data_IF_122421745793
#
_entry.id   IF_122421745793
#
_cell.length_a   1.000
_cell.length_b   1.000
_cell.length_c   1.000
_cell.angle_alpha   90.00
_cell.angle_beta   90.00
_cell.angle_gamma   90.00
#
_symmetry.space_group_name_H-M   'P 1'
#
loop_
_entity.id
_entity.type
_entity.pdbx_description
1 polymer ?
#
# COMPACT_ATOMS: atom_id res chain seq x y z
N UNK A 1 -35.51 1.78 1.65
CA UNK A 1 -34.69 3.59 0.77
C UNK A 1 -33.23 3.25 1.29
N UNK A 2 -32.49 3.60 0.69
CA UNK A 2 -30.60 3.16 0.85
C UNK A 2 -30.88 4.90 1.84
N UNK A 3 -29.88 4.71 2.66
CA UNK A 3 -30.17 5.51 3.97
C UNK A 3 -28.24 6.45 3.29
N UNK A 4 -28.08 7.79 3.73
CA UNK A 4 -27.01 8.31 3.44
C UNK A 4 -25.84 7.27 4.19
N UNK A 5 -26.47 6.71 5.08
CA UNK A 5 -24.57 6.13 5.42
C UNK A 5 -24.24 4.62 4.47
N UNK A 6 -25.32 4.13 3.95
CA UNK A 6 -24.87 3.13 2.90
C UNK A 6 -24.32 3.25 1.60
N UNK A 7 -24.92 4.72 1.18
CA UNK A 7 -24.54 5.17 -0.05
C UNK A 7 -23.54 5.61 0.23
N UNK A 8 -22.85 6.05 1.07
CA UNK A 8 -21.41 6.73 1.52
C UNK A 8 -20.22 5.27 1.30
N UNK A 9 -21.01 4.39 2.08
CA UNK A 9 -20.57 2.73 2.10
C UNK A 9 -20.38 2.40 0.75
N UNK A 10 -21.33 2.46 -0.18
CA UNK A 10 -21.19 1.47 -1.73
C UNK A 10 -20.15 3.08 -2.61
N UNK A 11 -20.34 4.02 -2.19
CA UNK A 11 -19.42 5.51 -2.69
C UNK A 11 -18.07 4.89 -2.70
N UNK A 12 -17.71 4.25 -1.41
CA UNK A 12 -16.65 4.48 -1.42
C UNK A 12 -16.05 3.03 -1.45
N UNK A 13 -16.96 1.93 -1.07
CA UNK A 13 -16.93 0.33 -1.65
C UNK A 13 -16.15 0.06 -3.36
N UNK A 14 -17.14 0.94 -4.35
CA UNK A 14 -16.41 1.05 -5.86
C UNK A 14 -15.89 1.82 -5.46
N UNK A 15 -15.44 3.04 -5.59
CA UNK A 15 -14.26 3.82 -5.25
C UNK A 15 -12.59 3.10 -5.53
N UNK A 16 -13.35 2.30 -3.77
CA UNK A 16 -11.82 1.40 -3.72
C UNK A 16 -11.65 0.02 -4.78
N UNK A 17 -12.75 -0.46 -5.26
CA UNK A 17 -12.30 -1.65 -6.39
C UNK A 17 -12.09 -1.25 -7.21
N UNK A 18 -12.66 0.05 -7.72
CA UNK A 18 -11.68 0.22 -9.19
C UNK A 18 -10.36 0.38 -8.97
N UNK A 19 -9.85 1.23 -8.04
CA UNK A 19 -8.84 1.65 -7.59
C UNK A 19 -7.88 0.99 -7.75
N UNK A 20 -7.84 -0.85 -7.03
CA UNK A 20 -7.42 -1.95 -6.32
C UNK A 20 -7.44 -3.01 -7.83
N UNK A 21 -7.82 -2.67 -8.72
CA UNK A 21 -8.05 -3.00 -10.03
C UNK A 21 -6.65 -2.84 -10.66
N UNK A 22 -6.43 -1.23 -10.47
CA UNK A 22 -4.98 -0.23 -11.04
C UNK A 22 -3.61 -1.07 -10.39
N UNK A 23 -3.65 -1.01 -8.83
CA UNK A 23 -2.95 -0.70 -8.31
C UNK A 23 -1.85 -2.35 -8.25
N UNK A 24 -2.44 -3.35 -8.05
CA UNK A 24 -1.50 -4.34 -8.04
C UNK A 24 -0.79 -4.58 -9.49
N UNK A 25 -1.20 -4.33 -10.61
CA UNK A 25 -0.77 -4.67 -11.85
C UNK A 25 -0.05 -3.30 -11.88
N UNK A 26 0.23 -2.04 -11.51
CA UNK A 26 1.45 -0.93 -11.17
C UNK A 26 2.68 -1.34 -10.34
N UNK A 27 2.12 -2.34 -9.18
CA UNK A 27 2.94 -2.17 -8.38
C UNK A 27 4.04 -4.21 -8.60
N UNK A 28 3.29 -4.67 -9.79
CA UNK A 28 3.91 -6.01 -10.61
C UNK A 28 4.45 -5.99 -11.78
N UNK A 29 4.15 -4.66 -12.40
CA UNK A 29 4.55 -4.36 -13.82
C UNK A 29 5.82 -3.36 -13.92
N UNK A 30 5.71 -2.67 -12.23
CA UNK A 30 6.98 -2.05 -12.75
C UNK A 30 8.17 -2.74 -12.22
N UNK A 31 8.28 -3.80 -10.78
CA UNK A 31 9.70 -4.94 -10.45
C UNK A 31 10.13 -5.35 -11.58
N UNK A 32 8.78 -6.16 -12.72
CA UNK A 32 8.97 -6.70 -14.08
C UNK A 32 9.55 -5.98 -15.13
N UNK A 33 9.23 -4.38 -15.02
CA UNK A 33 10.04 -3.60 -16.16
C UNK A 33 11.78 -3.38 -15.47
N UNK A 34 12.09 -3.34 -13.81
CA UNK A 34 12.82 -3.13 -13.45
C UNK A 34 13.82 -4.76 -13.61
N UNK A 35 13.36 -5.61 -13.83
CA UNK A 35 14.19 -6.63 -13.65
C UNK A 35 14.58 -6.56 -15.36
N UNK A 36 13.48 -6.78 -16.49
CA UNK A 36 13.87 -6.33 -17.84
C UNK A 36 15.34 -5.45 -18.12
N UNK A 37 15.05 -4.08 -17.57
CA UNK A 37 15.86 -3.56 -17.55
C UNK A 37 17.41 -3.59 -17.38
N UNK A 38 17.22 -4.46 -16.30
CA UNK A 38 18.46 -4.93 -15.59
C UNK A 38 18.96 -5.99 -16.12
N UNK A 39 18.31 -6.99 -17.04
CA UNK A 39 18.76 -8.01 -18.13
C UNK A 39 19.45 -7.28 -19.33
N UNK A 40 18.68 -6.36 -19.64
CA UNK A 40 19.23 -5.07 -20.50
C UNK A 40 20.39 -4.68 -20.73
N UNK A 41 20.60 -4.10 -19.50
CA UNK A 41 21.79 -3.11 -18.84
C UNK A 41 23.14 -4.48 -18.70
N UNK A 42 22.94 -5.69 -18.35
CA UNK A 42 23.85 -6.30 -17.77
C UNK A 42 24.61 -7.65 -19.61
N UNK A 43 23.35 -7.84 -20.27
CA UNK A 43 23.31 -8.71 -21.20
C UNK A 43 23.75 -7.71 -22.55
N UNK A 44 23.41 -6.49 -22.75
CA UNK A 44 23.34 -5.50 -24.17
C UNK A 44 22.30 -6.31 -24.99
N UNK A 45 21.52 -7.01 -25.00
CA UNK A 45 20.70 -7.94 -25.84
C UNK A 45 19.26 -6.43 -26.03
N UNK A 46 19.35 -5.96 -27.14
CA UNK A 46 18.35 -5.02 -27.29
C UNK A 46 16.88 -5.73 -27.17
N UNK A 47 16.86 -6.71 -27.58
CA UNK A 47 15.20 -7.95 -27.13
C UNK A 47 14.53 -7.13 -25.75
N UNK A 48 15.58 -6.99 -25.00
CA UNK A 48 14.76 -6.78 -23.51
C UNK A 48 14.55 -5.17 -23.29
N UNK A 49 15.52 -4.48 -23.97
CA UNK A 49 14.67 -2.94 -24.17
C UNK A 49 13.64 -2.84 -24.66
N UNK A 50 13.20 -3.41 -25.86
CA UNK A 50 12.24 -3.36 -27.04
C UNK A 50 11.34 -3.60 -25.83
N UNK A 51 11.47 -4.96 -25.15
CA UNK A 51 10.54 -5.56 -23.89
C UNK A 51 10.03 -4.29 -23.20
N UNK A 52 11.16 -3.52 -22.47
CA UNK A 52 10.68 -2.67 -21.30
C UNK A 52 9.69 -1.60 -21.69
N UNK A 53 10.56 -1.46 -22.86
CA UNK A 53 9.34 -0.19 -23.77
C UNK A 53 8.11 -0.32 -24.25
N UNK A 54 7.58 -1.42 -24.40
CA UNK A 54 6.14 -2.05 -24.88
C UNK A 54 5.46 -2.51 -23.95
N UNK A 55 6.28 -3.36 -22.50
CA UNK A 55 5.46 -3.12 -21.31
C UNK A 55 5.12 -1.63 -20.79
N UNK A 56 5.99 -1.05 -20.51
CA UNK A 56 6.13 -0.07 -20.18
C UNK A 56 4.87 0.92 -20.97
N UNK A 57 4.77 1.03 -21.90
CA UNK A 57 3.57 1.74 -22.32
C UNK A 57 2.43 1.17 -21.83
N UNK A 58 1.93 0.09 -21.59
CA UNK A 58 1.32 -0.70 -20.94
C UNK A 58 0.83 -0.43 -19.29
N UNK A 59 2.12 -0.42 -19.01
CA UNK A 59 2.33 0.28 -17.26
C UNK A 59 1.59 1.61 -17.08
N UNK A 60 2.10 2.58 -18.12
CA UNK A 60 2.05 4.04 -18.15
C UNK A 60 0.24 4.34 -18.50
N UNK A 61 -0.34 3.68 -18.88
CA UNK A 61 -2.14 3.69 -19.24
C UNK A 61 -2.25 3.16 -17.72
N UNK A 62 -2.10 2.30 -17.20
CA UNK A 62 -2.67 1.33 -15.85
C UNK A 62 -2.39 2.67 -14.60
N UNK A 63 -1.18 3.07 -14.86
CA UNK A 63 -1.10 4.27 -13.87
C UNK A 63 -1.64 5.41 -13.79
N UNK A 64 -1.72 5.97 -14.77
CA UNK A 64 -2.58 7.35 -15.13
C UNK A 64 -3.63 6.49 -14.63
N UNK A 65 -4.50 5.74 -14.55
CA UNK A 65 -5.65 5.56 -13.79
C UNK A 65 -6.02 5.44 -12.71
N UNK A 66 -4.89 4.77 -11.98
CA UNK A 66 -4.20 4.39 -11.12
C UNK A 66 -4.19 5.82 -10.15
N UNK A 67 -3.51 6.70 -10.63
CA UNK A 67 -2.92 8.59 -9.72
C UNK A 67 -4.76 8.87 -10.15
N UNK A 68 -5.69 8.74 -10.90
CA UNK A 68 -6.88 9.11 -10.86
C UNK A 68 -7.91 8.74 -9.96
N UNK A 69 -7.85 7.47 -9.85
CA UNK A 69 -8.77 6.89 -8.68
C UNK A 69 -7.98 7.12 -7.66
N UNK A 70 -6.98 7.27 -7.14
CA UNK A 70 -6.14 7.45 -5.67
C UNK A 70 -6.65 8.97 -5.32
N UNK A 71 -5.98 9.83 -6.15
CA UNK A 71 -6.56 11.26 -5.95
C UNK A 71 -8.11 11.15 -5.27
N UNK A 72 -9.32 10.64 -6.30
CA UNK A 72 -10.51 10.17 -5.66
C UNK A 72 -10.93 9.25 -4.47
N UNK A 73 -9.93 8.74 -4.31
CA UNK A 73 -9.88 7.96 -2.47
C UNK A 73 -9.38 8.59 -1.77
N UNK A 74 -8.52 10.06 -2.00
CA UNK A 74 -7.92 10.57 -0.98
C UNK A 74 -9.17 11.77 -0.37
N UNK A 75 -9.46 12.17 -1.74
CA UNK A 75 -10.52 13.38 -1.29
C UNK A 75 -12.08 12.76 -0.69
N UNK A 76 -12.03 11.62 -1.04
CA UNK A 76 -13.42 10.84 -0.21
C UNK A 76 -13.64 10.68 1.51
N UNK A 77 -12.38 10.69 1.97
CA UNK A 77 -11.97 11.00 2.89
C UNK A 77 -12.25 12.03 3.73
N UNK A 78 -12.06 13.34 3.07
CA UNK A 78 -12.70 14.67 3.48
C UNK A 78 -13.60 14.88 3.52
N UNK A 79 -14.73 14.76 1.95
CA UNK A 79 -16.14 14.97 1.42
C UNK A 79 -16.91 13.93 2.06
N UNK A 80 -16.55 12.47 1.99
CA UNK A 80 -17.95 11.41 3.00
C UNK A 80 -17.88 11.11 4.39
N UNK A 81 -16.58 11.66 5.09
CA UNK A 81 -16.47 11.03 6.14
C UNK A 81 -15.45 12.07 7.34
N UNK A 82 -16.31 13.19 6.92
CA UNK A 82 -15.53 13.96 7.59
C UNK A 82 -15.43 14.06 9.74
N UNK A 83 -16.21 13.55 9.96
CA UNK A 83 -16.52 12.85 11.35
C UNK A 83 -15.62 12.25 11.74
N UNK A 84 -14.71 11.26 10.86
CA UNK A 84 -13.63 9.88 10.92
C UNK A 84 -12.80 10.89 10.99
N UNK A 85 -12.78 11.76 9.92
CA UNK A 85 -11.52 12.12 9.50
C UNK A 85 -10.83 13.72 11.06
N UNK A 86 -11.83 14.00 11.23
CA UNK A 86 -11.47 14.99 12.46
C UNK A 86 -11.47 13.96 13.74
N UNK A 87 -12.02 12.91 13.98
CA UNK A 87 -11.87 11.82 15.21
C UNK A 87 -10.55 11.49 14.80
N UNK A 88 -9.89 10.99 14.07
CA UNK A 88 -8.54 10.11 14.17
C UNK A 88 -7.33 10.56 12.86
N UNK A 89 -7.68 12.08 12.63
CA UNK A 89 -6.91 12.43 11.57
C UNK A 89 -5.20 12.64 11.81
N UNK A 90 -5.00 12.87 13.23
CA UNK A 90 -3.91 12.95 13.93
C UNK A 90 -3.17 11.90 13.64
N UNK A 91 -3.77 10.79 13.47
CA UNK A 91 -3.24 9.81 13.83
C UNK A 91 -2.94 9.22 12.20
N UNK A 92 -4.19 8.74 11.58
CA UNK A 92 -4.36 8.33 9.86
C UNK A 92 -4.04 9.51 9.38
N UNK A 93 -3.57 10.27 9.19
CA UNK A 93 -3.52 11.78 8.50
C UNK A 93 -2.09 11.85 8.10
N UNK A 94 -0.70 11.20 9.23
CA UNK A 94 0.16 11.09 9.18
C UNK A 94 0.52 10.37 8.25
N UNK A 95 0.23 8.84 7.86
CA UNK A 95 0.55 8.21 6.83
C UNK A 95 0.29 8.36 5.79
N UNK A 96 -0.97 9.14 5.72
CA UNK A 96 -1.33 9.36 3.81
C UNK A 96 -0.58 10.74 3.44
N UNK A 97 -0.21 11.87 4.65
CA UNK A 97 0.83 12.64 4.06
C UNK A 97 2.12 12.56 4.02
N UNK A 98 2.80 11.24 4.61
CA UNK A 98 4.08 10.74 4.47
C UNK A 98 4.28 9.79 2.98
N UNK A 99 2.85 9.16 2.65
CA UNK A 99 2.58 8.44 1.53
C UNK A 99 2.96 9.42 -0.06
N UNK A 100 1.64 10.62 -0.10
CA UNK A 100 1.92 11.68 -1.06
C UNK A 100 2.99 12.72 -0.93
N UNK A 101 3.95 12.80 0.26
CA UNK A 101 4.98 13.68 0.17
C UNK A 101 6.53 12.88 -0.24
N UNK A 102 6.46 11.40 -0.06
CA UNK A 102 7.55 10.84 -0.18
C UNK A 102 6.95 9.74 -1.16
N UNK A 103 6.23 9.07 -1.22
CA UNK A 103 6.08 8.16 -2.38
C UNK A 103 5.66 8.14 -3.45
N UNK A 104 4.61 9.09 -3.45
CA UNK A 104 4.30 9.72 -4.33
C UNK A 104 4.93 10.79 -5.47
N UNK A 105 5.24 11.37 -4.35
CA UNK A 105 6.20 12.50 -5.51
C UNK A 105 7.48 12.00 -5.76
N UNK A 106 7.79 10.48 -5.50
CA UNK A 106 9.48 10.49 -5.80
C UNK A 106 8.79 9.19 -7.06
N UNK A 107 7.38 8.78 -6.67
CA UNK A 107 7.14 7.87 -8.11
C UNK A 107 6.68 8.49 -9.59
N UNK A 108 5.78 9.95 -9.08
CA UNK A 108 5.86 10.28 -10.47
C UNK A 108 6.24 11.22 -11.30
N UNK A 109 7.44 11.59 -10.51
CA UNK A 109 8.71 12.49 -10.87
C UNK A 109 9.59 11.29 -11.44
N UNK A 110 9.62 10.23 -11.28
CA UNK A 110 10.83 8.83 -12.06
C UNK A 110 10.06 8.88 -13.19
N UNK A 111 8.64 8.28 -12.61
CA UNK A 111 7.54 7.65 -14.27
C UNK A 111 7.55 8.40 -15.16
N UNK A 112 8.08 10.17 -15.17
CA UNK A 112 8.10 10.81 -16.05
C UNK A 112 9.20 10.84 -16.98
N UNK A 113 10.60 10.91 -15.35
CA UNK A 113 11.62 10.32 -16.84
C UNK A 113 12.30 8.79 -17.31
N UNK A 114 11.40 7.77 -16.54
CA UNK A 114 11.43 6.83 -17.40
C UNK A 114 10.59 6.43 -18.85
N UNK A 115 9.87 7.45 -18.75
CA UNK A 115 9.55 7.54 -20.04
C UNK A 115 9.95 8.39 -21.11
N UNK A 116 10.59 9.46 -20.75
CA UNK A 116 11.00 10.62 -21.70
C UNK A 116 12.52 10.38 -21.43
N UNK A 117 13.59 9.80 -20.92
CA UNK A 117 14.33 9.30 -20.31
C UNK A 117 15.48 8.76 -21.61
N UNK A 118 14.72 8.04 -22.16
CA UNK A 118 15.40 6.77 -22.90
C UNK A 118 16.71 7.63 -24.20
N UNK A 119 16.24 8.47 -24.39
CA UNK A 119 17.64 9.21 -25.15
C UNK A 119 18.31 10.36 -24.69
N UNK A 120 18.28 10.42 -23.01
CA UNK A 120 18.60 12.33 -22.58
C UNK A 120 19.34 11.35 -21.61
N UNK A 121 19.11 10.11 -20.65
CA UNK A 121 20.23 9.03 -19.81
C UNK A 121 20.69 7.99 -20.37
N UNK A 122 22.20 7.66 -20.04
CA UNK A 122 22.51 6.45 -19.74
C UNK A 122 21.84 5.52 -19.23
N UNK A 123 22.24 4.16 -19.83
CA UNK A 123 21.67 2.61 -19.44
C UNK A 123 21.99 2.41 -17.94
N UNK A 124 22.53 3.32 -17.39
CA UNK A 124 22.64 2.91 -15.77
C UNK A 124 21.81 3.97 -15.45
N UNK A 125 21.97 5.07 -15.99
CA UNK A 125 20.69 6.45 -14.84
C UNK A 125 19.69 5.46 -14.83
N UNK A 126 19.42 5.16 -16.73
CA UNK A 126 17.97 4.71 -16.78
C UNK A 126 17.21 3.77 -15.85
N UNK A 127 17.97 2.59 -16.12
CA UNK A 127 17.98 1.63 -15.05
C UNK A 127 17.87 1.92 -13.32
N UNK A 128 18.52 3.12 -12.51
CA UNK A 128 18.52 3.60 -11.48
C UNK A 128 17.15 4.30 -11.68
N UNK A 129 16.55 5.19 -12.33
CA UNK A 129 15.31 5.39 -12.57
C UNK A 129 14.21 4.57 -12.55
N UNK A 130 14.70 3.21 -13.10
CA UNK A 130 13.60 2.78 -12.78
C UNK A 130 13.15 1.64 -11.67
N UNK A 131 14.09 1.15 -11.00
CA UNK A 131 14.16 1.13 -9.76
C UNK A 131 14.16 2.00 -8.14
N UNK A 132 14.03 3.26 -8.94
CA UNK A 132 13.49 4.42 -7.66
C UNK A 132 12.07 4.42 -7.69
N UNK A 133 11.37 4.30 -9.13
CA UNK A 133 10.22 3.81 -9.16
C UNK A 133 9.34 2.64 -8.82
N UNK A 134 10.23 1.30 -8.60
CA UNK A 134 9.72 0.37 -7.81
C UNK A 134 9.91 0.51 -6.80
N UNK A 135 10.81 0.91 -5.77
CA UNK A 135 10.71 0.81 -4.64
C UNK A 135 10.11 1.96 -3.92
N UNK A 136 9.25 3.26 -4.97
CA UNK A 136 8.54 4.53 -5.00
C UNK A 136 7.40 3.92 -4.54
N UNK A 137 6.91 2.95 -5.49
CA UNK A 137 5.54 2.11 -5.38
C UNK A 137 5.55 1.37 -4.13
N UNK A 138 6.41 0.39 -4.20
CA UNK A 138 6.42 0.05 -2.63
C UNK A 138 6.37 0.85 -1.11
N UNK A 139 7.28 1.56 -1.29
CA UNK A 139 6.63 2.59 0.06
C UNK A 139 5.76 3.50 0.01
N UNK A 140 4.87 3.12 -0.95
CA UNK A 140 3.83 3.72 -1.00
C UNK A 140 2.43 3.16 -0.09
N UNK A 141 2.54 1.59 -1.07
CA UNK A 141 2.10 0.41 -0.51
C UNK A 141 2.00 0.71 1.07
N UNK A 142 3.33 0.32 1.48
CA UNK A 142 3.83 0.40 2.84
C UNK A 142 3.50 1.09 4.11
N UNK A 143 2.70 2.45 3.54
CA UNK A 143 1.94 3.32 4.16
C UNK A 143 1.04 3.34 4.23
N UNK A 144 0.37 2.97 3.41
CA UNK A 144 -1.48 2.92 2.74
C UNK A 144 -1.66 1.73 3.67
N UNK A 145 -1.02 0.80 3.28
CA UNK A 145 -1.01 -0.68 4.44
C UNK A 145 -0.88 -0.40 6.05
N UNK A 146 -0.14 0.32 6.25
CA UNK A 146 -0.04 0.63 7.19
C UNK A 146 -1.03 1.92 8.15
N UNK A 147 -1.67 2.58 7.18
CA UNK A 147 -2.78 3.36 7.43
C UNK A 147 -4.10 2.28 8.16
N UNK A 148 -4.33 1.63 6.81
CA UNK A 148 -5.30 0.24 6.73
C UNK A 148 -5.33 -0.59 8.06
N UNK A 149 -3.35 -0.68 8.67
CA UNK A 149 -3.54 -1.98 9.19
C UNK A 149 -3.77 -1.38 10.87
N UNK A 150 -3.27 0.34 11.12
CA UNK A 150 -3.94 1.17 12.22
C UNK A 150 -5.85 0.84 12.32
N UNK A 151 -6.56 0.89 11.22
CA UNK A 151 -7.19 0.92 11.87
C UNK A 151 -8.25 -0.62 12.09
N UNK A 152 -7.35 -1.67 11.87
CA UNK A 152 -8.24 -2.90 12.40
C UNK A 152 -7.92 -3.01 13.59
N UNK A 153 -6.32 -2.25 13.96
CA UNK A 153 -5.76 -2.43 15.72
C UNK A 153 -4.84 -1.34 15.84
N UNK A 154 -5.76 -0.10 16.53
CA UNK A 154 -5.22 0.96 17.27
C UNK A 154 -4.38 0.95 18.07
N UNK A 155 -3.14 0.40 17.59
CA UNK A 155 -1.93 0.82 18.39
C UNK A 155 -1.43 2.51 18.70
N UNK A 156 -1.06 2.90 19.90
CA UNK A 156 -0.28 4.38 19.89
C UNK A 156 -0.86 5.32 19.49
N UNK A 157 -2.34 5.38 19.96
CA UNK A 157 -3.14 6.39 20.26
C UNK A 157 -3.79 6.32 21.48
N UNK A 158 -4.34 7.48 22.17
CA UNK A 158 -5.19 7.81 23.01
C UNK A 158 -6.57 8.51 22.96
N UNK A 159 -7.49 8.70 23.53
CA UNK A 159 -8.36 9.70 23.39
C UNK A 159 -8.48 10.32 24.35
N UNK A 160 -8.95 11.76 23.82
CA UNK A 160 -8.66 12.96 24.53
C UNK A 160 -9.87 13.39 24.82
N UNK A 161 -10.75 13.99 26.09
CA UNK A 161 -11.39 14.26 26.59
C UNK A 161 -11.78 15.74 26.00
N UNK A 162 -10.66 16.39 25.77
CA UNK A 162 -10.57 17.96 25.69
C UNK A 162 -10.89 18.30 24.10
N UNK A 163 -10.26 17.88 23.41
CA UNK A 163 -10.52 17.46 21.87
C UNK A 163 -11.62 16.38 20.98
N UNK A 164 -11.62 15.63 21.78
CA UNK A 164 -12.83 14.65 21.45
C UNK A 164 -12.85 13.90 20.48
N UNK A 165 -11.11 13.70 20.26
CA UNK A 165 -11.07 13.36 19.49
C UNK A 165 -9.67 12.01 19.68
N UNK A 166 -8.87 11.41 18.83
CA UNK A 166 -7.69 10.45 19.24
C UNK A 166 -6.24 10.83 19.00
N UNK A 167 -5.39 10.76 19.64
CA UNK A 167 -4.68 11.65 19.79
C UNK A 167 -3.28 10.66 19.63
N UNK A 168 -2.36 10.80 18.55
CA UNK A 168 -1.13 9.89 18.48
C UNK A 168 -0.16 9.60 19.48
N UNK A 169 0.07 9.31 20.57
CA UNK A 169 1.27 8.46 21.28
C UNK A 169 2.38 8.17 20.81
N UNK A 170 2.20 7.43 20.10
CA UNK A 170 3.63 7.01 19.68
C UNK A 170 3.64 6.88 18.05
N UNK A 171 4.35 7.64 17.00
CA UNK A 171 4.84 7.07 15.98
C UNK A 171 5.26 5.86 15.76
N UNK A 172 6.30 5.72 16.48
CA UNK A 172 6.73 3.77 16.22
C UNK A 172 5.81 2.65 16.19
N UNK A 173 5.15 2.67 17.25
CA UNK A 173 3.93 2.11 17.33
C UNK A 173 2.75 2.00 16.10
N UNK A 174 3.19 2.59 15.46
CA UNK A 174 1.70 3.02 14.50
C UNK A 174 2.49 2.33 13.22
N UNK A 175 3.89 2.52 13.01
CA UNK A 175 4.95 1.97 11.87
C UNK A 175 5.09 0.44 12.14
N UNK A 176 5.33 0.26 13.21
CA UNK A 176 5.42 -0.98 13.61
C UNK A 176 4.30 -1.94 14.32
N UNK A 177 3.12 -1.74 13.53
CA UNK A 177 2.24 -2.24 13.84
C UNK A 177 1.93 -3.71 13.20
N UNK A 178 1.87 -4.74 14.45
CA UNK A 178 1.84 -6.15 13.84
C UNK A 178 1.14 -6.64 12.53
N UNK A 179 -0.32 -5.50 12.29
CA UNK A 179 -1.30 -6.43 11.51
C UNK A 179 -0.92 -5.36 10.05
N UNK A 180 -0.24 -4.32 10.26
CA UNK A 180 0.48 -3.66 9.53
C UNK A 180 1.49 -4.25 8.54
N UNK A 181 2.25 -4.92 9.23
CA UNK A 181 3.41 -6.01 9.08
C UNK A 181 3.24 -7.26 8.58
N UNK A 182 2.23 -7.90 8.93
CA UNK A 182 1.90 -8.46 8.04
C UNK A 182 0.85 -8.50 6.79
N UNK A 183 0.20 -7.50 6.63
CA UNK A 183 -0.05 -6.65 5.06
C UNK A 183 0.77 -6.71 4.42
N UNK A 184 1.52 -6.04 4.72
CA UNK A 184 2.98 -6.02 3.93
C UNK A 184 3.69 -7.06 3.53
N UNK A 185 4.34 -8.06 4.50
CA UNK A 185 5.24 -8.97 4.64
C UNK A 185 4.15 -10.39 4.72
N UNK A 186 3.32 -10.80 4.27
CA UNK A 186 2.46 -12.21 4.03
C UNK A 186 3.07 -13.16 4.49
N UNK A 187 4.66 -13.04 3.96
CA UNK A 187 5.52 -14.17 4.38
C UNK A 187 6.01 -14.97 5.41
N UNK A 188 6.35 -13.88 6.19
CA UNK A 188 6.81 -14.37 8.03
C UNK A 188 5.54 -14.99 8.49
N UNK A 189 4.42 -15.09 8.59
CA UNK A 189 3.34 -15.20 8.82
C UNK A 189 2.42 -16.61 9.23
N UNK A 190 2.67 -16.89 7.57
CA UNK A 190 1.95 -18.29 7.00
C UNK A 190 2.60 -19.44 7.74
N UNK A 191 3.79 -19.19 8.18
CA UNK A 191 4.86 -20.06 8.77
C UNK A 191 4.52 -20.35 10.36
N UNK A 192 4.19 -19.42 11.12
CA UNK A 192 3.62 -19.01 12.41
C UNK A 192 2.10 -18.84 12.77
N UNK A 193 1.35 -18.72 11.78
CA UNK A 193 -0.57 -19.06 11.94
C UNK A 193 -0.29 -20.49 11.97
N UNK A 194 0.26 -21.25 10.81
CA UNK A 194 -0.03 -22.75 11.09
C UNK A 194 0.50 -23.16 12.34
N UNK A 195 1.25 -22.68 13.02
CA UNK A 195 2.64 -23.36 13.83
C UNK A 195 1.51 -22.82 15.39
N UNK A 196 1.05 -22.09 15.26
CA UNK A 196 -0.34 -21.36 16.68
C UNK A 196 -1.52 -21.73 16.84
N UNK A 197 -2.01 -21.81 15.56
CA UNK A 197 -3.92 -22.34 15.34
C UNK A 197 -3.63 -24.23 16.09
N UNK A 198 -2.42 -24.94 15.22
CA UNK A 198 -2.72 -26.06 15.99
C UNK A 198 -2.38 -26.51 17.91
N UNK A 199 -1.73 -25.63 18.25
CA UNK A 199 -1.40 -25.56 19.32
C UNK A 199 -2.49 -25.39 20.53
N UNK A 200 -3.37 -24.35 19.87
CA UNK A 200 -4.45 -23.88 20.54
C UNK A 200 -5.73 -24.80 20.77
N UNK A 201 -6.04 -25.29 19.04
CA UNK A 201 -6.83 -26.34 19.28
C UNK A 201 -6.20 -27.62 19.94
N UNK A 202 -5.14 -27.83 19.96
CA UNK A 202 -4.63 -29.02 20.24
C UNK A 202 -5.00 -29.04 21.69
N UNK A 203 -4.89 -27.81 22.34
CA UNK A 203 -5.20 -27.78 24.13
C UNK A 203 -6.31 -27.55 24.49
N UNK A 204 -7.13 -26.92 23.69
CA UNK A 204 -8.57 -27.10 24.06
C UNK A 204 -9.24 -28.21 24.14
N UNK A 205 -8.75 -29.21 22.76
CA UNK A 205 -9.14 -30.29 22.85
C UNK A 205 -8.64 -31.29 24.05
N UNK A 206 -7.35 -31.13 24.55
CA UNK A 206 -6.84 -32.15 25.58
C UNK A 206 -7.94 -31.72 27.10
N UNK A 207 -7.82 -30.44 27.15
CA UNK A 207 -8.52 -29.91 28.07
C UNK A 207 -10.38 -30.21 28.07
N UNK A 208 -10.79 -30.99 27.32
CA UNK A 208 -12.44 -31.10 27.17
C UNK A 208 -12.41 -32.29 27.76
N UNK A 209 -11.74 -33.20 27.84
CA UNK A 209 -11.60 -34.62 28.12
C UNK A 209 -10.85 -35.23 28.60
N UNK A 210 -11.37 -35.19 30.40
CA UNK A 210 -11.74 -35.78 31.79
C UNK A 210 -11.89 -35.29 32.62
N UNK A 211 -13.07 -36.30 33.10
CA UNK A 211 -14.03 -35.61 34.30
C UNK A 211 -12.98 -36.84 35.27
N UNK A 212 -12.43 -36.44 36.49
CA UNK A 212 -11.80 -37.17 37.82
C UNK A 212 -11.10 -36.14 38.42
N UNK A 213 -11.70 -36.31 39.83
CA UNK A 213 -12.51 -37.05 40.40
C UNK A 213 -12.55 -36.62 42.43
#
# INVERSE_FOLDING_TARGET
MWDVIDLSRWQFALTALYHFLFVPLTLGLIFLLAVMETIYVVTGKTVYRDMTRFWGKLFGINFALGVATGLTMEFQFGTNWSLYSNYVGDIFGAPLAMEALLAFFLESTFVGLFFFGWQRLNKYQHLLVTWLVAFGSNISALWILNANGWMQYPTGAHFNIDTLRMEMSSFSDLVFNPVSQVKFRPYRHVRLCHRRHVYYVHQRLVSATWPRA
#
